data_IF_643371522745
#
_entry.id   IF_643371522745
#
_cell.length_a   1.000
_cell.length_b   1.000
_cell.length_c   1.000
_cell.angle_alpha   90.00
_cell.angle_beta   90.00
_cell.angle_gamma   90.00
#
_symmetry.space_group_name_H-M   'P 1'
#
loop_
_entity.id
_entity.type
_entity.pdbx_description
1 polymer ?
#
# COMPACT_ATOMS: atom_id res chain seq x y z
N UNK A 1 -24.89 35.44 -57.96
CA UNK A 1 -25.46 33.96 -56.99
C UNK A 1 -24.58 33.52 -56.93
N UNK A 2 -23.49 33.64 -55.67
CA UNK A 2 -22.36 31.98 -55.33
C UNK A 2 -22.80 32.74 -53.75
N UNK A 3 -23.10 31.14 -53.04
CA UNK A 3 -23.33 31.00 -51.91
C UNK A 3 -22.01 30.39 -51.30
N UNK A 4 -21.91 31.77 -50.11
CA UNK A 4 -20.68 30.89 -49.20
C UNK A 4 -21.08 30.25 -48.01
N UNK A 5 -20.98 28.56 -47.78
CA UNK A 5 -20.95 28.08 -46.78
C UNK A 5 -20.26 28.45 -45.63
N UNK A 6 -20.53 28.73 -44.86
CA UNK A 6 -19.51 28.89 -43.18
C UNK A 6 -20.04 27.62 -42.53
N UNK A 7 -19.16 27.14 -42.56
CA UNK A 7 -18.99 25.98 -41.57
C UNK A 7 -18.42 26.80 -40.27
N UNK A 8 -19.20 26.61 -39.48
CA UNK A 8 -18.92 26.86 -37.82
C UNK A 8 -18.47 25.71 -37.11
N UNK A 9 -16.88 25.01 -36.67
CA UNK A 9 -16.68 24.11 -36.33
C UNK A 9 -16.93 23.93 -34.98
N UNK A 10 -17.63 23.63 -34.20
CA UNK A 10 -17.75 23.68 -32.89
C UNK A 10 -16.65 22.65 -32.38
N UNK A 11 -15.47 23.41 -31.61
CA UNK A 11 -14.25 22.44 -31.18
C UNK A 11 -14.72 22.82 -29.38
N UNK A 12 -15.74 21.25 -29.67
CA UNK A 12 -15.55 21.06 -28.44
C UNK A 12 -14.35 20.64 -27.26
N UNK A 13 -13.88 21.72 -26.31
CA UNK A 13 -13.09 21.63 -25.62
C UNK A 13 -13.70 20.31 -24.46
N UNK A 14 -12.95 19.37 -24.67
CA UNK A 14 -12.84 18.44 -23.76
C UNK A 14 -12.18 18.70 -22.41
N UNK A 15 -13.00 19.60 -21.14
CA UNK A 15 -11.95 19.20 -20.23
C UNK A 15 -11.93 18.34 -19.64
N UNK A 16 -10.38 17.16 -20.07
CA UNK A 16 -10.05 16.15 -19.26
C UNK A 16 -9.74 16.99 -18.03
N UNK A 17 -10.38 16.48 -17.12
CA UNK A 17 -10.30 16.61 -15.48
C UNK A 17 -9.01 15.69 -15.49
N UNK A 18 -8.33 15.73 -15.19
CA UNK A 18 -6.95 14.89 -14.65
C UNK A 18 -7.27 14.06 -13.56
N UNK A 19 -8.00 12.90 -14.20
CA UNK A 19 -8.24 12.01 -13.08
C UNK A 19 -6.86 11.98 -12.36
N UNK A 20 -6.57 12.16 -10.87
CA UNK A 20 -5.71 11.42 -10.35
C UNK A 20 -5.10 10.22 -10.32
N UNK A 21 -4.24 9.58 -10.77
CA UNK A 21 -3.67 8.12 -11.47
C UNK A 21 -3.78 7.21 -10.30
N UNK A 22 -4.52 6.86 -9.08
CA UNK A 22 -4.43 6.22 -7.90
C UNK A 22 -5.52 4.75 -8.13
N UNK A 23 -4.43 3.68 -8.83
CA UNK A 23 -5.28 2.52 -9.22
C UNK A 23 -5.82 1.52 -7.86
N UNK A 24 -5.77 2.09 -6.66
CA UNK A 24 -6.06 1.23 -5.32
C UNK A 24 -7.40 1.29 -5.02
N UNK A 25 -8.23 1.86 -5.14
CA UNK A 25 -10.09 2.16 -5.31
C UNK A 25 -10.67 2.86 -6.27
N UNK A 26 -10.04 3.27 -7.09
CA UNK A 26 -10.80 3.83 -8.41
C UNK A 26 -12.49 2.98 -8.80
N UNK A 27 -12.75 1.98 -8.28
CA UNK A 27 -13.68 1.03 -8.82
C UNK A 27 -15.26 0.92 -7.73
N UNK A 28 -14.56 2.10 -6.47
CA UNK A 28 -15.96 2.01 -5.72
C UNK A 28 -16.06 3.49 -6.30
N UNK A 29 -17.69 3.31 -6.36
CA UNK A 29 -18.45 4.83 -6.49
C UNK A 29 -18.07 6.23 -5.87
N UNK A 30 -18.33 7.01 -5.73
CA UNK A 30 -18.32 8.15 -4.56
C UNK A 30 -18.96 7.67 -3.07
N UNK A 31 -20.55 7.84 -3.69
CA UNK A 31 -21.19 7.24 -2.54
C UNK A 31 -20.94 5.66 -1.90
N UNK A 32 -20.22 4.76 -2.16
CA UNK A 32 -19.42 3.64 -1.75
C UNK A 32 -18.48 3.89 -1.10
N UNK A 33 -17.88 4.76 -1.39
CA UNK A 33 -16.81 5.12 -1.10
C UNK A 33 -16.89 5.64 0.49
N UNK A 34 -18.30 6.75 0.53
CA UNK A 34 -18.75 7.36 1.61
C UNK A 34 -19.72 6.60 2.70
N UNK A 35 -20.21 5.49 2.42
CA UNK A 35 -20.58 4.66 2.84
C UNK A 35 -19.49 3.47 3.94
N UNK A 36 -18.91 3.22 2.83
CA UNK A 36 -17.54 2.62 3.47
C UNK A 36 -16.71 3.19 4.58
N UNK A 37 -16.23 4.67 4.51
CA UNK A 37 -15.76 5.71 5.47
C UNK A 37 -16.79 5.64 6.46
N UNK A 38 -18.19 5.36 6.64
CA UNK A 38 -19.40 5.64 7.41
C UNK A 38 -19.45 4.12 8.70
N UNK A 39 -18.86 3.19 8.19
CA UNK A 39 -19.02 1.64 8.60
C UNK A 39 -18.74 1.86 10.28
N UNK A 40 -19.62 1.52 11.11
CA UNK A 40 -19.54 0.94 12.37
C UNK A 40 -20.21 -0.53 12.62
N UNK A 41 -21.02 -0.61 12.25
CA UNK A 41 -21.54 -1.89 12.53
C UNK A 41 -21.46 -2.82 11.34
N UNK A 42 -20.69 -4.42 11.83
CA UNK A 42 -20.03 -5.80 10.69
C UNK A 42 -21.02 -6.92 11.25
N UNK A 43 -21.85 -6.98 10.18
CA UNK A 43 -22.30 -8.87 10.27
C UNK A 43 -21.07 -9.86 9.87
N UNK A 44 -20.65 -10.48 11.00
CA UNK A 44 -19.79 -11.44 10.68
C UNK A 44 -20.06 -12.46 10.14
N UNK A 45 -20.18 -13.37 9.31
CA UNK A 45 -20.70 -14.76 8.97
C UNK A 45 -18.92 -15.31 8.80
N UNK A 46 -19.23 -16.51 9.22
CA UNK A 46 -18.28 -17.62 9.29
C UNK A 46 -18.83 -18.85 8.64
N UNK A 47 -18.00 -19.72 7.94
CA UNK A 47 -18.63 -21.09 7.12
C UNK A 47 -17.05 -21.86 7.07
N UNK A 48 -17.23 -23.06 7.97
CA UNK A 48 -16.13 -24.32 7.75
C UNK A 48 -16.53 -25.69 7.56
N UNK A 49 -15.93 -25.91 6.51
CA UNK A 49 -15.66 -27.09 5.39
C UNK A 49 -14.45 -27.98 5.13
N UNK A 50 -15.17 -29.50 5.46
CA UNK A 50 -14.19 -30.41 5.72
C UNK A 50 -14.43 -31.69 4.60
N UNK A 51 -13.60 -32.27 4.28
CA UNK A 51 -13.91 -33.38 3.15
C UNK A 51 -15.53 -33.95 3.79
N UNK A 52 -15.78 -33.96 5.25
CA UNK A 52 -16.94 -34.84 5.61
C UNK A 52 -18.23 -33.85 5.90
N UNK A 53 -17.69 -32.42 5.03
CA UNK A 53 -19.05 -31.55 5.11
C UNK A 53 -18.79 -30.83 6.07
N UNK A 54 -19.99 -29.84 6.28
CA UNK A 54 -19.53 -28.55 7.39
C UNK A 54 -19.79 -29.24 8.27
N UNK A 55 -18.72 -27.92 8.95
CA UNK A 55 -18.84 -28.65 10.28
C UNK A 55 -18.82 -27.13 11.47
N UNK A 56 -18.54 -26.66 12.55
CA UNK A 56 -19.10 -25.74 13.70
C UNK A 56 -17.85 -24.54 13.27
N UNK A 57 -18.35 -23.55 12.99
CA UNK A 57 -17.34 -22.33 12.55
C UNK A 57 -17.01 -21.31 13.44
N UNK A 58 -17.80 -20.84 14.62
CA UNK A 58 -17.81 -20.56 15.76
C UNK A 58 -16.61 -19.92 16.44
N UNK A 59 -15.61 -20.70 16.42
CA UNK A 59 -14.58 -20.56 16.64
C UNK A 59 -13.45 -19.39 15.74
N UNK A 60 -13.91 -19.62 14.69
CA UNK A 60 -13.99 -18.80 13.72
C UNK A 60 -13.91 -17.34 13.26
N UNK A 61 -15.59 -17.34 14.00
CA UNK A 61 -16.53 -16.03 13.89
C UNK A 61 -16.33 -14.98 15.24
N UNK A 62 -15.69 -16.30 16.53
CA UNK A 62 -15.18 -15.57 17.53
C UNK A 62 -13.63 -14.72 17.32
N UNK A 63 -12.88 -15.45 16.67
CA UNK A 63 -11.73 -14.60 16.11
C UNK A 63 -11.97 -13.40 15.59
N UNK A 64 -12.67 -13.68 14.24
CA UNK A 64 -13.00 -12.70 13.44
C UNK A 64 -14.04 -11.42 14.07
N UNK A 65 -15.13 -11.77 15.55
CA UNK A 65 -15.75 -10.45 15.82
C UNK A 65 -14.95 -10.02 16.77
N UNK A 66 -14.00 -10.68 17.67
CA UNK A 66 -13.07 -10.00 18.86
C UNK A 66 -12.19 -9.05 18.03
N UNK A 67 -11.56 -9.82 16.81
CA UNK A 67 -10.25 -8.90 16.43
C UNK A 67 -11.35 -7.26 15.46
N UNK A 68 -12.43 -7.56 15.04
CA UNK A 68 -13.00 -6.38 14.39
C UNK A 68 -13.65 -5.29 15.66
N UNK A 69 -13.84 -6.13 17.00
CA UNK A 69 -13.94 -5.42 17.94
C UNK A 69 -13.17 -4.60 18.82
N UNK A 70 -11.62 -4.78 18.59
CA UNK A 70 -10.48 -4.27 19.06
C UNK A 70 -10.23 -3.05 18.02
N UNK A 71 -10.45 -2.67 16.86
CA UNK A 71 -10.26 -1.79 16.25
C UNK A 71 -11.97 -0.81 15.92
N UNK A 72 -12.77 -0.69 17.64
CA UNK A 72 -13.99 -0.27 17.88
C UNK A 72 -14.83 -0.45 16.73
N UNK A 73 -15.12 -1.57 15.78
CA UNK A 73 -16.67 -1.60 15.08
C UNK A 73 -17.36 -2.44 16.23
N UNK A 74 -18.53 -2.12 15.87
CA UNK A 74 -19.87 -2.70 16.81
C UNK A 74 -19.69 -4.12 15.30
N UNK A 75 -19.94 -5.28 16.69
CA UNK A 75 -19.67 -6.68 15.86
C UNK A 75 -21.23 -6.85 15.66
N UNK A 76 -22.04 -7.49 15.40
CA UNK A 76 -23.27 -8.33 14.90
C UNK A 76 -22.86 -9.83 14.22
N UNK A 77 -23.38 -11.08 14.88
CA UNK A 77 -23.96 -12.46 13.80
C UNK A 77 -25.57 -12.43 13.85
N UNK A 78 -26.23 -11.90 14.20
CA UNK A 78 -27.92 -12.38 13.66
C UNK A 78 -27.98 -11.29 12.54
N UNK A 79 -28.10 -11.72 11.43
CA UNK A 79 -28.66 -11.23 10.19
C UNK A 79 -29.86 -10.29 10.24
N UNK A 80 -30.59 -10.64 11.34
CA UNK A 80 -31.55 -10.11 11.60
C UNK A 80 -31.44 -8.45 11.96
N UNK A 81 -30.35 -8.34 12.72
CA UNK A 81 -29.49 -6.82 13.35
C UNK A 81 -29.36 -5.86 12.23
N UNK A 82 -29.60 -4.57 12.21
CA UNK A 82 -29.07 -3.36 11.66
C UNK A 82 -27.47 -3.76 11.56
N UNK A 83 -26.66 -4.01 10.21
CA UNK A 83 -25.59 -3.41 10.14
C UNK A 83 -25.09 -2.93 8.70
N UNK A 84 -23.76 -2.03 8.75
CA UNK A 84 -23.62 -1.79 7.21
C UNK A 84 -23.08 -2.60 6.23
N UNK A 85 -22.23 -3.50 6.74
CA UNK A 85 -21.93 -4.56 5.87
C UNK A 85 -22.03 -5.89 6.48
N UNK A 86 -21.68 -7.11 5.77
CA UNK A 86 -21.15 -8.32 6.18
C UNK A 86 -19.82 -8.85 5.99
N UNK A 87 -18.83 -9.34 6.66
CA UNK A 87 -17.82 -9.79 6.80
C UNK A 87 -18.20 -11.13 6.27
N UNK A 88 -16.97 -12.07 5.43
CA UNK A 88 -17.33 -13.33 5.56
C UNK A 88 -16.32 -14.08 5.54
N UNK A 89 -16.21 -14.73 6.91
CA UNK A 89 -14.69 -15.94 6.84
C UNK A 89 -15.05 -16.81 6.19
N UNK A 90 -14.24 -17.56 5.33
CA UNK A 90 -14.98 -18.95 4.91
C UNK A 90 -13.37 -19.64 4.61
N UNK A 91 -13.54 -20.69 5.82
CA UNK A 91 -12.32 -21.74 6.14
C UNK A 91 -12.77 -22.72 5.67
N UNK A 92 -11.81 -23.70 4.50
CA UNK A 92 -11.96 -24.91 4.14
C UNK A 92 -10.87 -25.61 4.10
N UNK A 93 -10.96 -26.84 4.35
CA UNK A 93 -9.71 -28.16 4.81
C UNK A 93 -9.12 -28.01 3.39
N UNK A 94 -9.92 -28.12 2.16
CA UNK A 94 -9.67 -28.23 0.81
C UNK A 94 -9.91 -26.70 0.09
N UNK A 95 -9.60 -26.03 -0.02
CA UNK A 95 -9.43 -24.54 -0.54
C UNK A 95 -10.27 -25.00 -2.08
N UNK A 96 -11.55 -24.46 -2.41
CA UNK A 96 -12.01 -24.32 -4.01
C UNK A 96 -11.18 -22.67 -4.30
N UNK A 97 -11.13 -23.14 -5.56
CA UNK A 97 -10.86 -21.72 -6.19
C UNK A 97 -12.18 -20.82 -6.50
N UNK A 98 -12.26 -19.60 -5.74
CA UNK A 98 -13.37 -18.50 -6.08
C UNK A 98 -13.17 -17.37 -6.84
N UNK A 99 -12.00 -17.67 -7.73
CA UNK A 99 -11.16 -16.83 -8.75
C UNK A 99 -10.33 -16.15 -7.85
N UNK A 100 -9.55 -14.83 -9.28
CA UNK A 100 -8.63 -14.28 -8.73
C UNK A 100 -9.07 -12.62 -8.43
N UNK A 101 -8.72 -11.99 -7.70
CA UNK A 101 -8.78 -10.52 -7.68
C UNK A 101 -8.03 -9.92 -8.91
N UNK A 102 -9.27 -9.31 -9.82
CA UNK A 102 -8.47 -8.37 -10.79
C UNK A 102 -7.61 -7.27 -10.96
N UNK A 103 -6.84 -7.13 -9.66
CA UNK A 103 -5.80 -5.57 -9.13
C UNK A 103 -4.57 -6.66 -9.72
N UNK A 104 -3.70 -6.03 -11.00
CA UNK A 104 -3.34 -6.53 -11.39
C UNK A 104 -1.56 -5.97 -10.77
N UNK A 105 -1.87 -5.89 -9.21
CA UNK A 105 -0.50 -5.82 -8.68
C UNK A 105 -0.71 -6.47 -7.06
N UNK A 106 -1.78 -6.94 -6.94
CA UNK A 106 -1.87 -7.60 -5.64
C UNK A 106 -1.66 -9.46 -6.26
N UNK A 107 -2.38 -9.81 -7.39
CA UNK A 107 -1.75 -11.05 -7.59
C UNK A 107 -0.57 -12.11 -7.42
N UNK A 108 0.66 -11.31 -6.56
CA UNK A 108 1.97 -11.79 -6.35
C UNK A 108 1.63 -11.67 -4.84
N UNK A 109 1.00 -11.08 -3.91
CA UNK A 109 0.99 -11.25 -2.79
C UNK A 109 1.19 -12.69 -1.95
N UNK A 110 1.66 -12.82 -0.87
CA UNK A 110 1.58 -14.08 -0.84
C UNK A 110 -0.06 -14.49 -0.07
N UNK A 111 -0.80 -13.07 0.37
CA UNK A 111 -2.00 -13.29 0.65
C UNK A 111 -3.51 -13.01 -0.29
N UNK A 112 -2.49 -12.92 -1.50
CA UNK A 112 -3.55 -13.29 -2.57
C UNK A 112 -4.28 -14.19 -3.07
N UNK A 113 -5.59 -14.45 -3.39
CA UNK A 113 -6.08 -15.93 -3.55
C UNK A 113 -5.54 -16.87 -4.73
N UNK A 114 -4.31 -17.85 -4.57
CA UNK A 114 -4.21 -18.67 -4.91
C UNK A 114 -4.75 -19.50 -6.21
N UNK A 115 -4.40 -19.88 -7.47
CA UNK A 115 -5.31 -21.10 -7.85
C UNK A 115 -4.11 -22.20 -7.71
N UNK A 116 -3.39 -22.07 -7.56
CA UNK A 116 -2.76 -23.66 -7.37
C UNK A 116 -2.44 -24.18 -5.97
N UNK A 117 -2.39 -23.38 -4.63
CA UNK A 117 -3.15 -23.93 -3.33
C UNK A 117 -3.75 -24.76 -3.58
N UNK A 118 -3.86 -26.29 -3.27
CA UNK A 118 -5.83 -26.60 -2.58
C UNK A 118 -5.39 -27.44 -1.37
N UNK A 119 -4.60 -26.94 -0.21
CA UNK A 119 -4.37 -27.09 1.31
C UNK A 119 -5.85 -26.22 2.04
N UNK A 120 -5.84 -26.27 3.05
CA UNK A 120 -6.31 -25.70 4.18
C UNK A 120 -6.17 -24.22 3.66
N UNK A 121 -7.18 -23.22 3.86
CA UNK A 121 -7.48 -22.08 3.94
C UNK A 121 -8.84 -21.28 4.27
N UNK A 122 -8.47 -19.93 4.31
CA UNK A 122 -9.19 -18.80 5.04
C UNK A 122 -9.75 -18.24 3.65
N UNK A 123 -10.73 -18.10 3.07
CA UNK A 123 -11.30 -16.91 2.37
C UNK A 123 -11.80 -15.94 2.83
N UNK A 124 -11.39 -14.51 2.88
CA UNK A 124 -11.90 -13.37 3.69
C UNK A 124 -12.19 -12.55 2.43
N UNK A 125 -13.86 -11.91 2.56
CA UNK A 125 -14.31 -11.27 1.81
C UNK A 125 -15.54 -10.52 2.20
N UNK A 126 -15.85 -9.26 1.92
CA UNK A 126 -17.15 -8.70 2.07
C UNK A 126 -18.38 -8.26 1.48
N UNK A 127 -19.33 -8.15 1.67
CA UNK A 127 -20.27 -7.42 0.64
C UNK A 127 -21.13 -6.17 1.27
N UNK A 128 -20.98 -4.88 0.66
CA UNK A 128 -21.63 -4.02 0.67
C UNK A 128 -22.92 -3.59 0.00
N UNK A 129 -23.95 -3.97 1.20
CA UNK A 129 -25.43 -3.39 -0.14
C UNK A 129 -25.92 -4.99 -0.54
N UNK A 130 -25.49 -6.00 0.16
CA UNK A 130 -25.93 -7.40 -0.67
C UNK A 130 -25.00 -7.94 -1.76
N UNK A 131 -23.85 -6.53 -2.08
CA UNK A 131 -23.60 -6.98 -3.73
C UNK A 131 -22.24 -7.49 -2.29
N UNK A 132 -21.20 -8.47 -3.41
CA UNK A 132 -19.42 -8.88 -3.01
C UNK A 132 -19.06 -7.93 -3.72
N UNK A 133 -18.09 -7.48 -2.82
CA UNK A 133 -16.87 -6.40 -3.14
C UNK A 133 -16.08 -7.41 -4.02
N UNK A 134 -15.13 -6.91 -4.42
CA UNK A 134 -13.89 -7.31 -5.09
C UNK A 134 -12.79 -7.67 -4.07
N UNK A 135 -12.86 -7.11 -3.12
CA UNK A 135 -11.79 -7.15 -1.55
C UNK A 135 -11.91 -8.55 -1.27
N UNK A 136 -10.71 -9.16 -1.46
CA UNK A 136 -10.39 -10.51 -1.26
C UNK A 136 -9.10 -10.70 -0.50
N UNK A 137 -8.89 -11.84 0.43
CA UNK A 137 -7.58 -12.07 1.17
C UNK A 137 -7.74 -13.66 1.37
N UNK A 138 -6.85 -14.47 1.64
CA UNK A 138 -6.30 -15.85 1.74
C UNK A 138 -5.16 -15.98 2.59
N UNK A 139 -5.77 -16.52 4.11
CA UNK A 139 -5.05 -16.77 5.01
C UNK A 139 -5.07 -18.62 4.78
N UNK A 140 -3.72 -18.62 4.68
CA UNK A 140 -3.48 -20.44 4.68
C UNK A 140 -2.39 -21.07 5.84
N UNK A 141 -2.89 -22.42 5.98
CA UNK A 141 -2.00 -23.22 6.91
C UNK A 141 -0.45 -22.91 6.20
N UNK A 142 0.64 -23.67 6.96
CA UNK A 142 2.28 -23.85 6.49
C UNK A 142 2.08 -25.18 5.82
N UNK A 143 0.81 -26.03 5.78
CA UNK A 143 0.73 -27.60 4.98
C UNK A 143 -0.02 -27.20 4.11
N UNK A 144 -0.13 -28.41 2.80
CA UNK A 144 -1.13 -28.60 2.05
C UNK A 144 -1.72 -29.61 2.28
N UNK A 145 -1.29 -30.81 3.26
CA UNK A 145 -1.99 -32.44 3.22
C UNK A 145 -2.59 -32.17 4.78
N UNK A 146 -3.54 -31.93 4.86
CA UNK A 146 -4.62 -32.14 6.16
C UNK A 146 -4.33 -33.33 6.97
N UNK A 147 -4.29 -34.42 6.20
CA UNK A 147 -4.14 -35.83 7.02
C UNK A 147 -2.74 -36.28 7.23
N UNK A 148 -1.99 -36.13 6.75
CA UNK A 148 -0.33 -35.91 6.81
C UNK A 148 0.34 -34.89 7.81
N UNK A 149 -0.62 -33.82 7.99
CA UNK A 149 -0.47 -32.73 9.09
C UNK A 149 -1.00 -33.35 10.48
N UNK A 150 -1.99 -33.70 10.08
CA UNK A 150 -2.88 -34.50 11.10
C UNK A 150 -2.26 -35.78 12.13
N UNK A 151 -1.49 -36.55 11.25
CA UNK A 151 -0.65 -37.71 11.49
C UNK A 151 0.66 -37.35 12.77
N UNK A 152 1.17 -36.26 11.41
CA UNK A 152 2.48 -36.02 12.13
C UNK A 152 2.56 -35.58 13.57
N UNK A 153 1.40 -34.32 13.56
CA UNK A 153 1.09 -33.84 14.86
C UNK A 153 0.68 -34.40 16.39
N UNK A 154 0.28 -36.40 15.91
CA UNK A 154 -0.67 -36.64 16.77
C UNK A 154 -1.93 -36.41 16.89
N UNK A 155 -2.83 -35.78 15.93
CA UNK A 155 -3.83 -35.44 16.24
C UNK A 155 -5.03 -36.17 15.27
N UNK A 156 -6.21 -35.99 16.27
CA UNK A 156 -7.60 -36.63 15.98
C UNK A 156 -8.01 -36.24 14.29
N UNK A 157 -9.06 -35.79 14.37
CA UNK A 157 -9.60 -35.56 12.88
C UNK A 157 -8.74 -34.59 12.10
N UNK A 158 -8.67 -34.62 10.83
CA UNK A 158 -7.54 -33.72 9.76
C UNK A 158 -8.48 -32.56 9.42
N UNK A 159 -9.51 -32.49 9.52
CA UNK A 159 -10.43 -31.42 9.02
C UNK A 159 -10.58 -30.28 10.06
N UNK A 160 -10.63 -31.35 11.73
CA UNK A 160 -10.88 -30.48 13.04
C UNK A 160 -9.54 -29.82 13.17
N UNK A 161 -8.36 -30.52 13.28
CA UNK A 161 -7.10 -30.24 13.05
C UNK A 161 -7.01 -28.70 12.03
N UNK A 162 -7.27 -29.03 10.95
CA UNK A 162 -6.86 -27.91 9.64
C UNK A 162 -7.98 -26.71 10.13
N UNK A 163 -9.12 -26.53 10.68
CA UNK A 163 -9.61 -25.78 10.95
C UNK A 163 -8.96 -24.75 12.30
N UNK A 164 -8.37 -25.69 13.42
CA UNK A 164 -7.48 -25.10 14.54
C UNK A 164 -6.71 -24.91 14.16
N UNK A 165 -5.88 -25.12 12.83
CA UNK A 165 -4.69 -24.10 12.54
C UNK A 165 -4.91 -23.14 11.77
N UNK A 166 -6.31 -23.08 11.02
CA UNK A 166 -6.61 -21.62 9.95
C UNK A 166 -7.06 -20.89 11.16
N UNK A 167 -7.49 -20.75 12.78
CA UNK A 167 -7.87 -20.15 13.40
C UNK A 167 -6.64 -19.67 14.45
N UNK A 168 -5.83 -20.14 14.41
CA UNK A 168 -4.30 -19.87 14.45
C UNK A 168 -3.82 -18.69 13.86
N UNK A 169 -3.89 -18.89 12.35
CA UNK A 169 -3.54 -18.38 11.47
C UNK A 169 -4.16 -17.15 11.54
N UNK A 170 -5.84 -16.96 11.26
CA UNK A 170 -6.51 -15.59 11.64
C UNK A 170 -5.92 -14.83 12.73
N UNK A 171 -5.59 -15.35 14.26
CA UNK A 171 -5.09 -14.87 15.05
C UNK A 171 -4.31 -13.90 14.68
N UNK A 172 -3.09 -14.39 14.00
CA UNK A 172 -1.89 -13.38 13.62
C UNK A 172 -2.20 -12.39 12.25
N UNK A 173 -2.80 -13.30 11.11
CA UNK A 173 -2.94 -11.92 10.30
C UNK A 173 -4.26 -10.79 10.23
N UNK A 174 -3.18 -9.97 10.03
CA UNK A 174 -3.73 -8.84 10.59
C UNK A 174 -5.24 -8.02 9.44
N UNK A 175 -5.45 -9.02 8.80
CA UNK A 175 -6.96 -9.00 7.86
C UNK A 175 -7.86 -7.11 8.78
N UNK A 176 -7.97 -7.07 9.77
CA UNK A 176 -8.80 -5.43 10.55
C UNK A 176 -8.37 -4.77 10.21
N UNK A 177 -6.90 -4.59 9.85
CA UNK A 177 -5.93 -3.15 9.73
C UNK A 177 -6.20 -3.26 8.08
N UNK A 178 -6.24 -4.17 7.12
CA UNK A 178 -6.56 -4.31 5.74
C UNK A 178 -7.72 -3.79 5.58
N UNK A 179 -8.78 -4.38 6.28
CA UNK A 179 -10.38 -4.19 5.66
C UNK A 179 -10.83 -2.61 6.16
N UNK A 180 -10.10 -2.55 7.68
CA UNK A 180 -10.11 -1.10 7.71
C UNK A 180 -9.29 -0.15 6.60
N UNK A 181 -8.16 -0.22 6.19
CA UNK A 181 -7.70 0.83 5.25
C UNK A 181 -8.60 0.79 4.19
N UNK A 182 -9.21 -0.28 4.10
CA UNK A 182 -10.15 -0.76 2.15
C UNK A 182 -11.12 0.40 2.40
N UNK A 183 -11.75 0.45 3.77
CA UNK A 183 -12.99 1.32 4.16
C UNK A 183 -12.72 2.36 4.09
N UNK A 184 -11.43 3.24 4.07
CA UNK A 184 -10.50 4.49 4.36
C UNK A 184 -11.30 5.36 5.51
N UNK A 185 -10.98 4.38 6.43
CA UNK A 185 -11.09 4.53 8.00
C UNK A 185 -9.82 5.21 8.47
N UNK A 186 -9.24 6.01 8.23
CA UNK A 186 -7.64 6.67 8.57
C UNK A 186 -7.93 6.83 10.49
N UNK A 187 -8.53 7.13 10.38
CA UNK A 187 -9.09 7.50 12.30
C UNK A 187 -9.26 6.47 13.33
N UNK A 188 -9.55 5.67 12.54
CA UNK A 188 -9.70 3.52 13.39
C UNK A 188 -8.13 3.19 13.51
N UNK A 189 -7.51 3.56 12.28
CA UNK A 189 -6.21 3.17 12.27
C UNK A 189 -5.10 4.04 12.96
N UNK A 190 -5.13 5.25 13.43
CA UNK A 190 -4.29 6.37 14.00
C UNK A 190 -4.63 6.03 15.66
N UNK A 191 -6.20 5.74 15.55
CA UNK A 191 -6.24 5.14 17.00
C UNK A 191 -5.33 4.27 17.40
N UNK A 192 -5.33 3.23 16.55
CA UNK A 192 -4.32 2.01 16.69
C UNK A 192 -3.25 2.18 16.86
N UNK A 193 -2.14 3.20 16.26
CA UNK A 193 -1.13 3.48 15.99
C UNK A 193 -1.12 4.20 17.58
N UNK A 194 -1.73 4.72 18.27
CA UNK A 194 -1.51 5.47 19.76
C UNK A 194 -1.97 4.88 20.72
N UNK A 195 -2.64 3.73 19.98
CA UNK A 195 -3.07 2.79 21.52
C UNK A 195 -1.93 2.10 22.47
N UNK A 196 -1.97 2.18 23.69
CA UNK A 196 -0.57 1.65 24.41
C UNK A 196 -0.40 -0.15 23.99
N UNK A 197 0.25 -0.33 24.08
CA UNK A 197 0.99 -1.90 23.84
C UNK A 197 0.61 -2.07 22.19
N UNK A 198 0.72 -1.45 21.68
CA UNK A 198 0.71 -1.62 20.10
C UNK A 198 2.23 -1.77 19.73
N UNK A 199 2.62 -2.97 19.60
CA UNK A 199 3.90 -3.56 18.91
C UNK A 199 4.58 -2.65 17.73
N UNK A 200 5.71 -2.66 17.44
CA UNK A 200 6.56 -1.94 16.49
C UNK A 200 5.73 -2.54 15.19
N UNK A 201 5.75 -3.89 14.67
CA UNK A 201 5.33 -4.08 13.68
C UNK A 201 3.95 -3.85 13.20
N UNK A 202 3.18 -4.00 14.10
CA UNK A 202 1.61 -3.70 13.73
C UNK A 202 1.70 -1.84 13.73
N UNK A 203 2.78 -0.86 14.29
CA UNK A 203 2.80 0.37 13.91
C UNK A 203 3.40 0.84 12.62
N UNK A 204 4.36 -0.11 12.32
CA UNK A 204 4.87 -0.08 10.80
C UNK A 204 3.80 -0.63 9.98
N UNK A 205 3.21 -1.34 9.94
CA UNK A 205 1.60 -1.66 9.26
C UNK A 205 0.47 -0.76 9.15
N UNK A 206 0.11 0.11 10.29
CA UNK A 206 -0.49 1.30 10.16
C UNK A 206 0.03 2.54 9.36
N UNK A 207 0.97 2.41 9.85
CA UNK A 207 1.63 3.76 8.98
C UNK A 207 1.85 4.08 7.25
N UNK A 208 2.23 2.35 6.70
CA UNK A 208 1.99 1.85 5.96
C UNK A 208 0.50 2.04 4.88
N UNK A 209 -0.62 1.79 5.99
CA UNK A 209 -1.51 1.89 5.55
C UNK A 209 -2.58 3.09 5.10
N UNK A 210 -1.76 3.76 6.14
CA UNK A 210 -2.19 5.43 6.24
C UNK A 210 -1.88 6.35 5.35
N UNK A 211 -0.32 5.95 4.89
CA UNK A 211 0.14 6.67 3.30
C UNK A 211 -0.63 5.91 2.47
N UNK A 212 -1.09 4.51 2.16
CA UNK A 212 -1.57 4.15 1.20
C UNK A 212 -3.11 4.75 1.24
N UNK A 213 -3.79 5.38 2.45
CA UNK A 213 -5.21 6.13 2.30
C UNK A 213 -5.07 7.47 1.98
N UNK A 214 -4.16 7.90 1.85
CA UNK A 214 -3.76 9.33 1.43
C UNK A 214 -4.96 9.85 2.26
N UNK A 215 -4.79 10.50 3.45
CA UNK A 215 -5.87 11.05 4.26
C UNK A 215 -4.94 11.87 5.16
N UNK A 216 -4.84 13.10 4.59
CA UNK A 216 -4.61 14.05 5.01
C UNK A 216 -4.28 14.25 7.13
N UNK A 217 -5.43 13.51 7.55
CA UNK A 217 -5.65 13.59 9.10
C UNK A 217 -4.25 12.74 9.57
N UNK A 218 -3.82 12.18 8.95
CA UNK A 218 -2.55 10.87 9.17
C UNK A 218 -1.36 12.22 9.44
N UNK A 219 -1.22 13.15 8.70
CA UNK A 219 -0.06 14.10 8.45
C UNK A 219 0.58 14.57 10.27
N UNK A 220 -0.23 14.83 10.70
CA UNK A 220 0.45 15.43 12.35
C UNK A 220 0.77 14.20 12.78
N UNK A 221 0.44 12.78 12.93
CA UNK A 221 0.69 11.43 13.48
C UNK A 221 2.20 10.82 12.87
N UNK A 222 2.14 11.32 11.68
CA UNK A 222 2.99 10.78 10.63
C UNK A 222 4.51 11.02 10.92
N UNK A 223 3.96 12.72 11.32
CA UNK A 223 5.06 13.46 11.84
C UNK A 223 5.63 13.39 12.83
N UNK A 224 4.73 12.84 13.49
CA UNK A 224 4.94 12.40 15.29
C UNK A 224 6.01 11.36 15.22
N UNK A 225 5.94 10.44 14.11
CA UNK A 225 6.14 9.04 14.03
C UNK A 225 8.08 9.35 13.38
N UNK A 226 8.01 10.06 12.96
CA UNK A 226 9.73 10.79 12.43
C UNK A 226 10.35 10.77 12.98
N UNK A 227 10.29 11.03 14.88
CA UNK A 227 10.67 11.12 15.84
C UNK A 227 11.55 10.00 16.28
N UNK A 228 10.45 8.70 16.40
CA UNK A 228 10.93 7.46 16.49
C UNK A 228 11.94 6.80 15.35
N UNK A 229 13.23 6.36 15.71
CA UNK A 229 14.10 5.81 15.06
C UNK A 229 13.43 4.89 14.05
N UNK A 230 12.64 4.15 15.09
CA UNK A 230 12.47 2.35 13.84
C UNK A 230 10.89 2.27 13.20
N UNK A 231 10.52 3.82 13.21
CA UNK A 231 9.50 4.02 12.74
C UNK A 231 9.46 5.21 11.61
N UNK A 232 10.58 5.84 11.42
CA UNK A 232 10.67 7.01 11.07
C UNK A 232 10.73 6.92 9.50
N UNK A 233 11.49 6.00 9.22
CA UNK A 233 11.48 5.65 7.63
C UNK A 233 10.56 5.07 6.93
N UNK A 234 9.78 4.34 7.83
CA UNK A 234 8.63 3.86 7.06
C UNK A 234 7.30 5.32 7.32
N UNK A 235 7.43 6.13 8.43
CA UNK A 235 6.64 7.66 8.62
C UNK A 235 7.01 8.37 7.17
N UNK A 236 8.70 8.51 6.68
CA UNK A 236 8.68 8.98 5.53
C UNK A 236 7.92 8.93 3.87
N UNK A 237 8.33 7.13 3.85
CA UNK A 237 7.46 6.74 2.96
C UNK A 237 5.89 7.51 2.58
N UNK A 238 5.68 7.31 4.10
CA UNK A 238 3.94 7.31 4.27
C UNK A 238 3.61 8.51 4.03
N UNK A 239 4.69 9.80 4.44
CA UNK A 239 4.65 10.98 4.01
C UNK A 239 4.56 11.46 2.65
N UNK A 240 5.41 10.68 1.96
CA UNK A 240 5.75 10.58 1.02
C UNK A 240 4.53 10.47 0.04
N UNK A 241 3.53 9.67 0.20
CA UNK A 241 2.06 9.25 0.12
C UNK A 241 1.30 10.28 -0.18
N UNK A 242 0.95 11.11 1.20
CA UNK A 242 -0.42 11.65 1.61
C UNK A 242 -0.31 12.67 0.12
N UNK A 243 0.72 13.80 0.15
CA UNK A 243 0.43 14.35 -0.95
C UNK A 243 1.22 15.48 -0.30
N UNK A 244 1.09 17.21 -1.48
CA UNK A 244 1.69 18.35 -1.17
C UNK A 244 2.05 18.77 0.54
N UNK A 245 1.35 18.86 0.98
CA UNK A 245 1.49 19.25 2.18
C UNK A 245 2.10 18.21 3.64
N UNK A 246 3.11 17.65 2.72
CA UNK A 246 4.20 16.32 3.30
C UNK A 246 5.77 16.87 3.02
N UNK A 247 5.62 17.99 2.01
CA UNK A 247 6.65 18.63 0.98
C UNK A 247 8.22 18.88 2.04
N UNK A 248 7.00 20.54 3.12
CA UNK A 248 8.48 20.83 3.91
C UNK A 248 8.65 20.23 5.07
N UNK A 249 7.90 19.10 5.22
CA UNK A 249 8.29 18.18 6.28
C UNK A 249 9.69 16.94 5.49
N UNK A 250 9.62 16.62 4.50
CA UNK A 250 10.51 15.73 4.18
C UNK A 250 11.83 16.61 3.44
N UNK A 251 11.44 17.98 2.68
CA UNK A 251 12.54 18.98 2.76
C UNK A 251 13.23 19.21 4.00
N UNK A 252 12.71 19.30 5.06
CA UNK A 252 13.29 19.23 6.35
C UNK A 252 14.27 18.03 6.52
N UNK A 253 13.43 17.26 6.82
CA UNK A 253 14.40 15.76 7.24
C UNK A 253 15.55 15.68 6.17
N UNK A 254 15.34 15.98 5.02
CA UNK A 254 16.66 15.71 3.81
C UNK A 254 17.74 16.62 4.25
N UNK A 255 17.37 17.97 4.30
CA UNK A 255 18.50 18.92 4.85
C UNK A 255 18.85 18.89 6.09
N UNK A 256 18.18 17.94 7.36
CA UNK A 256 18.38 18.31 8.75
C UNK A 256 18.88 17.27 9.40
N UNK A 257 18.48 15.91 8.55
CA UNK A 257 18.80 14.29 9.67
C UNK A 257 20.24 13.88 9.16
N UNK A 258 20.62 13.21 10.52
CA UNK A 258 22.07 13.57 10.38
C UNK A 258 22.30 11.75 10.10
N UNK A 259 20.88 10.88 10.19
CA UNK A 259 21.14 9.74 9.40
C UNK A 259 20.88 9.55 7.60
N UNK A 260 21.58 8.96 6.84
CA UNK A 260 22.08 8.87 5.36
C UNK A 260 20.47 8.24 5.64
N UNK A 261 19.82 7.31 5.96
CA UNK A 261 18.75 5.79 5.44
C UNK A 261 17.60 7.33 5.50
N UNK A 262 17.65 8.07 6.42
CA UNK A 262 16.01 9.42 6.56
C UNK A 262 16.23 10.21 5.74
N UNK A 263 17.38 10.69 5.26
CA UNK A 263 17.28 11.39 3.85
C UNK A 263 17.30 10.83 2.99
N UNK A 264 17.75 9.59 2.51
CA UNK A 264 16.88 8.76 1.66
C UNK A 264 15.94 9.00 1.30
N UNK A 265 15.23 8.35 2.79
CA UNK A 265 13.55 8.13 2.49
C UNK A 265 13.03 9.50 2.27
N UNK A 266 13.45 10.92 2.50
CA UNK A 266 13.00 11.48 2.29
C UNK A 266 12.88 11.91 0.80
N UNK A 267 14.06 11.80 0.36
CA UNK A 267 13.82 12.26 -1.11
C UNK A 267 13.12 11.37 -2.35
N UNK A 268 13.09 9.88 -1.31
CA UNK A 268 12.28 9.06 -2.03
C UNK A 268 11.23 9.73 -2.16
N UNK A 269 10.38 10.22 -0.48
CA UNK A 269 9.25 10.60 -0.62
C UNK A 269 8.75 12.15 -1.14
N UNK A 270 10.04 12.98 -1.31
CA UNK A 270 9.73 13.77 -2.37
C UNK A 270 9.24 13.60 -4.10
N UNK A 271 10.07 12.45 -4.39
CA UNK A 271 9.90 12.25 -5.79
C UNK A 271 8.21 11.41 -5.95
N UNK A 272 8.06 10.56 -4.68
CA UNK A 272 6.71 10.07 -4.99
C UNK A 272 5.75 11.92 -5.07
N UNK A 273 5.80 12.26 -4.14
CA UNK A 273 5.01 13.75 -4.28
C UNK A 273 4.86 14.53 -5.28
N UNK A 274 6.01 14.47 -5.94
CA UNK A 274 6.44 14.97 -7.07
C UNK A 274 5.86 14.62 -8.21
N UNK A 275 6.37 13.39 -8.39
CA UNK A 275 5.58 12.21 -9.81
C UNK A 275 4.16 12.73 -9.43
N UNK A 276 3.72 11.83 -8.50
CA UNK A 276 1.74 11.58 -7.90
C UNK A 276 1.07 13.79 -8.88
N UNK A 277 1.65 14.51 -7.50
CA UNK A 277 0.98 15.96 -7.77
C UNK A 277 1.66 17.09 -8.90
N UNK A 278 2.98 16.60 -9.46
CA UNK A 278 3.73 17.82 -10.29
C UNK A 278 3.73 18.58 -9.52
N UNK A 279 4.69 18.46 -8.35
CA UNK A 279 4.62 19.98 -7.69
C UNK A 279 6.65 20.06 -7.83
N UNK A 280 7.18 20.70 -8.72
CA UNK A 280 8.46 20.81 -8.80
C UNK A 280 9.04 21.79 -8.03
N UNK A 281 8.22 22.52 -6.73
CA UNK A 281 8.87 23.00 -5.74
C UNK A 281 10.40 21.92 -4.75
N UNK A 282 9.76 20.70 -5.12
CA UNK A 282 10.69 19.78 -4.65
C UNK A 282 12.17 19.73 -5.55
N UNK A 283 12.11 20.29 -6.39
CA UNK A 283 13.90 20.62 -7.44
C UNK A 283 14.54 21.29 -6.82
N UNK A 284 14.27 22.51 -6.75
CA UNK A 284 15.39 23.35 -6.02
C UNK A 284 16.09 22.34 -4.34
N UNK A 285 15.69 21.75 -3.66
CA UNK A 285 16.08 21.16 -2.07
C UNK A 285 16.61 19.97 -2.86
N UNK A 286 16.83 19.29 -3.91
CA UNK A 286 16.79 18.19 -4.14
C UNK A 286 18.30 18.64 -5.02
N UNK A 287 18.38 19.52 -6.05
CA UNK A 287 19.71 19.83 -6.39
C UNK A 287 20.40 20.10 -5.66
N UNK A 288 20.34 21.26 -4.61
CA UNK A 288 20.87 21.27 -3.52
C UNK A 288 21.79 21.00 -2.74
N UNK A 289 21.13 19.56 -2.34
CA UNK A 289 21.46 17.85 -1.51
C UNK A 289 22.16 16.95 -2.58
N UNK A 290 21.89 17.37 -3.76
CA UNK A 290 22.33 16.32 -4.61
C UNK A 290 24.07 16.97 -5.04
N UNK A 291 23.83 18.20 -4.74
CA UNK A 291 25.51 18.64 -5.05
C UNK A 291 26.32 19.20 -3.76
N UNK A 292 25.86 18.69 -2.68
CA UNK A 292 26.10 19.06 -0.97
C UNK A 292 27.91 18.35 -0.94
N UNK A 293 28.34 18.85 -0.56
CA UNK A 293 30.28 17.85 0.24
C UNK A 293 29.63 16.77 0.98
N UNK A 294 30.11 15.65 0.85
CA UNK A 294 30.12 14.58 1.61
C UNK A 294 28.64 13.55 1.58
N UNK A 295 27.68 14.33 0.89
CA UNK A 295 26.41 13.54 1.21
C UNK A 295 26.40 11.91 0.66
N UNK A 296 25.42 10.89 1.47
CA UNK A 296 25.47 9.66 1.51
C UNK A 296 25.44 8.93 -0.15
N UNK A 297 25.97 8.20 -0.63
CA UNK A 297 26.00 7.62 -2.02
C UNK A 297 24.24 7.12 -2.13
N UNK A 298 23.92 6.81 -1.23
CA UNK A 298 22.75 6.24 -1.01
C UNK A 298 21.39 7.33 -1.38
N UNK A 299 21.99 8.48 -0.43
CA UNK A 299 21.17 9.53 -0.27
C UNK A 299 21.31 10.18 -1.83
N UNK A 300 22.19 10.75 -2.49
CA UNK A 300 22.27 10.90 -3.92
C UNK A 300 21.84 10.10 -5.06
N UNK A 301 21.52 8.70 -4.60
CA UNK A 301 20.61 7.62 -5.67
C UNK A 301 19.43 8.23 -5.33
N UNK A 302 18.75 8.15 -4.94
CA UNK A 302 17.34 8.29 -4.25
C UNK A 302 16.80 9.91 -4.50
N UNK A 303 17.80 11.03 -4.43
CA UNK A 303 17.79 12.37 -5.27
C UNK A 303 17.57 12.30 -6.92
N UNK A 304 18.76 11.63 -7.50
CA UNK A 304 18.42 11.19 -8.80
C UNK A 304 17.26 10.09 -9.24
N UNK A 305 16.84 9.07 -8.94
CA UNK A 305 15.50 8.63 -8.96
C UNK A 305 14.49 10.19 -9.05
N UNK A 306 14.38 10.57 -7.50
CA UNK A 306 13.43 11.54 -7.64
C UNK A 306 13.29 12.90 -8.81
N UNK A 307 14.52 13.25 -9.05
CA UNK A 307 14.88 14.15 -10.50
C UNK A 307 14.38 13.73 -11.67
N UNK A 308 14.31 12.32 -11.88
CA UNK A 308 13.58 11.72 -12.92
C UNK A 308 12.35 11.37 -12.68
N UNK A 309 11.73 11.32 -11.63
CA UNK A 309 10.43 10.91 -11.72
C UNK A 309 9.28 11.98 -11.84
N UNK A 310 10.65 13.39 -11.78
CA UNK A 310 9.67 14.46 -11.76
C UNK A 310 10.57 15.55 -13.09
N UNK A 311 10.03 15.48 -14.37
CA UNK A 311 11.39 15.60 -15.11
C UNK A 311 11.28 17.22 -15.33
N UNK A 312 12.35 17.87 -14.87
CA UNK A 312 12.44 19.19 -15.04
C UNK A 312 13.58 19.92 -15.91
N UNK A 313 13.48 21.11 -16.20
CA UNK A 313 15.00 21.42 -16.99
C UNK A 313 16.36 21.45 -16.13
N UNK A 314 15.70 21.86 -15.55
CA UNK A 314 16.74 22.34 -14.17
C UNK A 314 17.74 21.46 -13.40
N UNK A 315 17.22 19.74 -13.68
CA UNK A 315 18.02 18.84 -12.99
C UNK A 315 18.48 18.27 -14.52
N UNK A 316 18.60 18.81 -15.46
CA UNK A 316 19.49 18.23 -16.56
C UNK A 316 21.12 18.63 -16.37
N UNK A 317 21.73 19.87 -16.20
CA UNK A 317 22.90 20.11 -16.12
C UNK A 317 23.21 19.42 -14.66
N UNK A 318 22.65 19.50 -13.73
CA UNK A 318 23.60 18.97 -12.34
C UNK A 318 23.27 17.63 -12.66
N UNK A 319 22.55 16.54 -13.86
CA UNK A 319 22.50 15.01 -13.51
C UNK A 319 23.55 14.79 -14.44
N UNK A 320 23.81 15.96 -15.24
CA UNK A 320 24.83 15.58 -16.57
C UNK A 320 26.50 15.79 -15.78
N UNK A 321 26.60 16.75 -14.65
CA UNK A 321 27.75 16.99 -14.28
C UNK A 321 28.47 15.98 -13.23
N UNK A 322 26.97 15.20 -12.44
CA UNK A 322 27.30 14.16 -11.53
C UNK A 322 27.44 12.84 -12.29
N UNK A 323 27.53 12.61 -13.62
CA UNK A 323 27.07 11.38 -14.56
C UNK A 323 29.07 11.53 -14.86
N UNK A 324 29.07 13.00 -15.35
CA UNK A 324 30.87 13.17 -16.04
C UNK A 324 31.67 12.40 -14.74
N UNK A 325 31.14 13.12 -13.37
CA UNK A 325 31.93 12.86 -12.08
C UNK A 325 32.51 11.30 -11.93
N UNK A 326 30.92 10.10 -12.14
CA UNK A 326 30.91 8.99 -11.57
C UNK A 326 31.48 8.12 -12.80
N UNK A 327 31.32 8.34 -14.26
CA UNK A 327 32.37 7.87 -15.38
C UNK A 327 33.66 7.99 -14.95
N UNK A 328 34.16 8.61 -14.63
CA UNK A 328 35.63 8.45 -13.56
C UNK A 328 35.84 7.87 -12.62
N UNK A 329 35.02 6.84 -11.66
CA UNK A 329 35.25 5.89 -10.80
C UNK A 329 35.33 4.53 -11.59
N UNK A 330 36.35 4.12 -11.59
CA UNK A 330 36.81 2.80 -12.17
C UNK A 330 37.06 2.00 -11.14
N UNK A 331 36.01 1.10 -10.44
CA UNK A 331 36.21 -0.11 -9.67
C UNK A 331 36.24 -1.34 -10.60
N UNK A 332 37.42 -1.95 -9.85
CA UNK A 332 36.92 -3.53 -10.22
C UNK A 332 37.14 -4.95 -9.32
N UNK A 333 36.29 -5.61 -8.95
CA UNK A 333 34.89 -5.32 -9.37
C UNK A 333 33.93 -3.95 -8.47
N UNK A 334 32.71 -3.27 -9.51
CA UNK A 334 32.28 -2.10 -9.68
C UNK A 334 31.55 -2.08 -8.13
N UNK A 335 31.45 -1.18 -7.09
CA UNK A 335 30.66 -0.50 -5.83
C UNK A 335 29.34 -0.82 -6.22
N UNK A 336 28.85 -2.16 -5.28
CA UNK A 336 27.15 -2.09 -5.76
C UNK A 336 26.50 -0.85 -5.64
N UNK A 337 26.91 0.27 -4.78
CA UNK A 337 26.33 1.51 -4.39
C UNK A 337 26.07 2.33 -5.52
N UNK A 338 27.50 2.49 -6.36
CA UNK A 338 28.15 3.73 -7.43
C UNK A 338 27.66 2.80 -8.50
N UNK A 339 27.03 1.46 -8.43
CA UNK A 339 26.58 0.97 -9.96
C UNK A 339 24.93 1.58 -10.03
N UNK A 340 24.30 1.28 -8.65
CA UNK A 340 23.24 1.79 -8.58
C UNK A 340 23.10 3.26 -8.73
N UNK A 341 23.85 4.07 -8.30
CA UNK A 341 23.90 5.72 -8.42
C UNK A 341 23.92 6.00 -9.73
N UNK A 342 24.76 5.35 -10.43
CA UNK A 342 25.00 5.71 -11.90
C UNK A 342 23.92 5.04 -13.06
N UNK A 343 22.94 3.59 -12.70
CA UNK A 343 21.77 3.65 -13.19
C UNK A 343 20.50 4.32 -12.95
N UNK A 344 20.16 5.19 -11.46
CA UNK A 344 19.94 5.99 -11.25
C UNK A 344 19.89 7.53 -12.08
N UNK A 345 20.98 7.90 -12.38
CA UNK A 345 21.50 9.24 -12.95
C UNK A 345 20.94 8.99 -14.28
N UNK A 346 21.45 8.01 -15.05
CA UNK A 346 21.50 7.21 -16.12
C UNK A 346 20.01 7.49 -16.82
N UNK A 347 19.45 6.99 -16.05
CA UNK A 347 17.44 6.99 -16.15
C UNK A 347 17.15 8.41 -15.84
N UNK A 348 17.50 8.82 -14.81
CA UNK A 348 17.17 10.69 -14.32
C UNK A 348 17.32 11.49 -16.00
N UNK A 349 18.90 11.70 -16.73
CA UNK A 349 19.16 12.10 -17.52
C UNK A 349 17.83 11.71 -18.45
N UNK A 350 17.31 10.34 -18.72
CA UNK A 350 16.96 10.18 -20.33
C UNK A 350 14.87 10.62 -19.76
N UNK A 351 14.83 10.77 -18.61
CA UNK A 351 13.50 11.60 -18.42
C UNK A 351 13.17 13.04 -18.86
N UNK A 352 14.44 13.58 -18.24
CA UNK A 352 14.72 15.13 -18.14
C UNK A 352 14.96 15.70 -19.04
N UNK A 353 15.87 14.96 -20.13
CA UNK A 353 16.39 15.20 -21.79
C UNK A 353 15.89 14.38 -22.29
N UNK A 354 15.46 14.91 -23.60
CA UNK A 354 14.64 14.40 -24.63
C UNK A 354 15.10 15.34 -25.75
N UNK A 355 16.28 14.75 -26.52
CA UNK A 355 16.90 15.66 -27.89
C UNK A 355 16.15 16.66 -28.80
N UNK A 356 14.60 16.44 -28.84
CA UNK A 356 13.61 17.42 -29.65
C UNK A 356 13.03 18.39 -28.57
N UNK A 357 13.20 18.56 -27.27
CA UNK A 357 12.75 19.54 -26.42
C UNK A 357 13.38 21.17 -26.50
N UNK A 358 15.26 20.79 -27.18
CA UNK A 358 15.95 21.69 -27.57
C UNK A 358 16.68 21.90 -28.96
N UNK A 359 16.06 21.09 -29.62
CA UNK A 359 15.88 21.56 -31.31
C UNK A 359 15.19 22.10 -31.94
#
# INVERSE_FOLDING_TARGET
MRRGALWAGLVSLLAITSGTSWAYRDYFTPEQREQLAKVQTVLVEAIALTDKGSIDSNQLREVATRRLSELGYTVVIDPAKPHDVVFRVKCEQRKVWEGTTTMGSDADLPDSPSRVWKGPACQLNYLLGGTKIKWQKEVRTDFEDAVQAAQAANAGDPGAYAMTKLKDRLEQYDFPLLLTAEWGQAERLLKVLEAPGTNELRKLKVISLLGELMDDKALPRLKEALKDKDLAKQAAVALGNLGKDSIPILIDMLKTSKDPELQAAAAKGLGNVGSAHGDATIIPPLLEMLSAPGIDVRVQTEIAWSLGKLPDKRSVEPLFALDRKLQKIRHDPPDPLIKKLKEAVFWAIKQCYTEDQYS
#
